data_IF_731338421744
#
_entry.id   IF_731338421744
#
_cell.length_a   1.000
_cell.length_b   1.000
_cell.length_c   1.000
_cell.angle_alpha   90.00
_cell.angle_beta   90.00
_cell.angle_gamma   90.00
#
_symmetry.space_group_name_H-M   'P 1'
#
loop_
_entity.id
_entity.type
_entity.pdbx_description
1 polymer ?
#
# COMPACT_ATOMS: atom_id res chain seq x y z
N UNK A 1 -7.52 7.16 -15.16
CA UNK A 1 -7.88 8.55 -14.61
C UNK A 1 -7.69 8.17 -13.05
N UNK A 2 -6.76 8.15 -12.74
CA UNK A 2 -6.46 8.22 -11.01
C UNK A 2 -7.06 8.98 -10.28
N UNK A 3 -8.60 9.03 -9.59
CA UNK A 3 -8.89 9.60 -9.21
C UNK A 3 -8.71 10.22 -7.61
N UNK A 4 -8.00 10.84 -7.77
CA UNK A 4 -7.33 11.88 -6.34
C UNK A 4 -8.37 12.33 -5.38
N UNK A 5 -9.21 12.28 -5.65
CA UNK A 5 -10.72 13.28 -5.21
C UNK A 5 -11.03 13.25 -3.51
N UNK A 6 -10.11 12.09 -2.83
CA UNK A 6 -9.92 12.47 -1.27
C UNK A 6 -8.95 12.78 -0.28
N UNK A 7 -7.63 13.46 -1.62
CA UNK A 7 -6.49 13.42 -0.56
C UNK A 7 -6.48 14.86 0.25
N UNK A 8 -7.43 15.76 0.04
CA UNK A 8 -7.60 17.08 1.30
C UNK A 8 -8.10 16.39 2.37
N UNK A 9 -8.76 15.47 2.81
CA UNK A 9 -9.34 14.40 4.08
C UNK A 9 -7.42 14.05 4.71
N UNK A 10 -6.74 13.59 4.20
CA UNK A 10 -5.90 12.92 4.25
C UNK A 10 -4.59 14.26 4.90
N UNK A 11 -4.69 15.00 4.59
CA UNK A 11 -3.40 15.88 4.98
C UNK A 11 -3.54 17.25 5.97
N UNK A 12 -4.72 17.83 5.75
CA UNK A 12 -5.36 18.76 6.81
C UNK A 12 -5.07 18.15 8.27
N UNK A 13 -3.98 19.10 8.58
CA UNK A 13 -3.14 19.13 9.66
C UNK A 13 -2.72 20.52 10.02
N UNK A 14 -3.62 21.26 10.73
CA UNK A 14 -2.77 22.56 10.48
C UNK A 14 -1.12 21.96 11.34
N UNK A 15 -0.34 22.81 11.03
CA UNK A 15 1.03 23.07 10.73
C UNK A 15 1.26 23.51 12.46
N UNK A 16 1.66 22.48 13.27
CA UNK A 16 2.40 22.60 14.73
C UNK A 16 2.71 24.02 14.92
N UNK A 17 2.66 24.91 15.98
CA UNK A 17 3.28 26.38 15.84
C UNK A 17 4.99 25.96 15.42
N UNK A 18 5.88 25.33 15.97
CA UNK A 18 7.04 24.96 15.74
C UNK A 18 7.24 25.03 14.45
N UNK A 19 6.28 24.55 13.36
CA UNK A 19 6.47 24.22 12.18
C UNK A 19 6.42 25.57 11.29
N UNK A 20 5.38 26.77 11.81
CA UNK A 20 5.15 27.65 11.46
C UNK A 20 6.10 29.09 11.80
N UNK A 21 7.32 28.87 12.25
CA UNK A 21 8.79 29.54 12.60
C UNK A 21 9.80 28.81 11.27
N UNK A 22 9.28 27.60 10.99
CA UNK A 22 10.29 27.10 10.35
C UNK A 22 10.26 27.65 8.76
N UNK A 23 11.82 27.09 7.85
CA UNK A 23 12.03 27.94 6.72
C UNK A 23 11.11 27.10 5.56
N UNK A 24 11.22 28.11 4.35
CA UNK A 24 10.25 27.30 3.33
C UNK A 24 10.46 26.28 2.86
N UNK A 25 12.11 26.25 3.00
CA UNK A 25 12.68 24.80 2.62
C UNK A 25 12.45 23.74 3.55
N UNK A 26 11.76 24.36 4.86
CA UNK A 26 12.14 22.87 5.90
C UNK A 26 10.34 22.55 5.50
N UNK A 27 9.59 23.73 5.11
CA UNK A 27 8.01 23.15 5.22
C UNK A 27 7.97 22.90 3.75
N UNK A 28 8.43 23.15 3.10
CA UNK A 28 8.36 22.26 1.62
C UNK A 28 9.45 20.58 1.90
N UNK A 29 10.40 20.49 2.60
CA UNK A 29 11.18 18.92 2.97
C UNK A 29 9.55 18.65 3.46
N UNK A 30 8.95 18.83 4.53
CA UNK A 30 8.40 18.36 5.28
C UNK A 30 6.70 17.76 4.68
N UNK A 31 6.32 18.70 3.79
CA UNK A 31 5.07 18.61 2.71
C UNK A 31 5.54 17.23 1.92
N UNK A 32 6.67 17.62 1.27
CA UNK A 32 7.18 16.63 0.34
C UNK A 32 7.03 15.22 1.00
N UNK A 33 7.52 15.17 2.23
CA UNK A 33 7.49 13.29 2.86
C UNK A 33 6.28 13.31 3.49
N UNK A 34 5.33 14.46 3.85
CA UNK A 34 3.55 13.76 4.10
C UNK A 34 3.27 13.47 2.42
N UNK A 35 3.42 14.26 1.53
CA UNK A 35 2.82 13.83 0.30
C UNK A 35 3.15 11.80 -0.22
N UNK A 36 4.81 11.67 -0.16
CA UNK A 36 5.05 10.67 -0.26
C UNK A 36 4.71 9.39 0.67
N UNK A 37 4.52 9.96 2.17
CA UNK A 37 3.88 8.67 2.48
C UNK A 37 2.15 8.13 2.20
N UNK A 38 1.54 9.06 1.08
CA UNK A 38 0.57 8.99 1.19
C UNK A 38 0.02 8.67 -0.17
N UNK A 39 0.66 9.17 -0.92
CA UNK A 39 0.85 8.95 -2.51
C UNK A 39 2.22 9.59 -3.56
N UNK A 40 3.22 8.35 -3.13
CA UNK A 40 4.43 8.37 -3.82
C UNK A 40 4.53 8.31 -4.92
N UNK A 41 3.47 8.18 -5.74
CA UNK A 41 3.19 8.46 -7.38
C UNK A 41 2.85 9.80 -7.72
N UNK A 42 2.61 10.79 -6.51
CA UNK A 42 2.35 12.08 -7.57
C UNK A 42 3.85 12.61 -8.11
N UNK A 43 3.19 13.13 -9.66
CA UNK A 43 4.30 13.98 -10.12
C UNK A 43 3.81 15.17 -10.91
N UNK A 44 4.45 16.42 -11.24
CA UNK A 44 3.90 17.42 -12.24
C UNK A 44 2.81 18.24 -11.38
N UNK A 45 1.44 18.04 -12.04
CA UNK A 45 0.67 18.85 -11.62
C UNK A 45 -0.33 18.58 -10.24
N UNK A 46 -0.38 17.08 -9.84
CA UNK A 46 -1.16 16.94 -9.13
C UNK A 46 -0.41 16.50 -7.85
N UNK A 47 1.05 16.37 -7.85
CA UNK A 47 1.90 16.59 -6.85
C UNK A 47 2.22 18.03 -6.24
N UNK A 48 1.79 19.00 -7.19
CA UNK A 48 2.20 20.58 -6.56
C UNK A 48 0.58 20.82 -5.67
N UNK A 49 -0.70 20.14 -6.42
CA UNK A 49 -1.89 20.30 -5.71
C UNK A 49 -1.95 19.23 -4.72
N UNK A 50 -1.42 18.62 -4.16
CA UNK A 50 -1.43 17.56 -2.66
C UNK A 50 -0.10 18.41 -1.92
N UNK A 51 0.79 18.85 -2.43
CA UNK A 51 1.86 19.89 -1.67
C UNK A 51 1.18 20.96 -0.99
N UNK A 52 0.24 21.75 -2.00
CA UNK A 52 -0.67 22.40 -1.35
C UNK A 52 -1.61 21.98 -0.73
N UNK A 53 -2.20 21.29 -1.10
CA UNK A 53 -3.44 20.95 -0.13
C UNK A 53 -3.00 20.04 1.59
N UNK A 54 -1.12 20.25 1.72
CA UNK A 54 -0.61 20.00 3.29
C UNK A 54 -0.77 21.19 4.26
N UNK A 55 -1.52 22.43 3.23
CA UNK A 55 -1.52 23.74 4.12
C UNK A 55 -0.14 23.92 4.84
N UNK A 56 1.01 23.70 4.69
CA UNK A 56 2.77 23.67 4.51
C UNK A 56 3.15 24.62 3.78
N UNK A 57 2.52 24.59 2.76
CA UNK A 57 3.67 25.29 1.79
C UNK A 57 2.43 25.85 0.64
N UNK A 58 2.20 27.35 0.31
CA UNK A 58 1.59 27.07 -1.22
C UNK A 58 1.50 26.89 -2.46
N UNK A 59 1.04 26.68 -3.39
CA UNK A 59 1.43 26.00 -4.81
C UNK A 59 2.64 26.77 -5.03
N UNK A 60 2.33 27.92 -5.26
CA UNK A 60 3.61 29.30 -6.03
C UNK A 60 5.09 28.80 -4.66
N UNK A 61 5.07 28.87 -3.68
CA UNK A 61 5.87 28.36 -2.95
C UNK A 61 6.20 26.53 -3.54
N UNK A 62 5.45 25.63 -3.64
CA UNK A 62 5.66 24.41 -4.28
C UNK A 62 6.70 24.67 -5.14
N UNK A 63 6.03 25.56 -6.22
CA UNK A 63 6.53 25.23 -8.09
C UNK A 63 7.55 25.60 -8.20
N UNK A 64 7.66 26.60 -7.70
CA UNK A 64 9.57 27.83 -7.17
C UNK A 64 10.54 26.82 -6.59
N UNK A 65 10.16 26.10 -5.27
CA UNK A 65 10.96 25.20 -4.55
C UNK A 65 11.07 24.15 -5.19
N UNK A 66 10.28 22.88 -5.62
CA UNK A 66 10.43 21.22 -6.12
C UNK A 66 11.65 21.12 -6.75
N UNK A 67 12.07 22.21 -7.83
CA UNK A 67 13.54 21.88 -8.49
C UNK A 67 14.36 21.47 -7.37
N UNK A 68 14.43 22.38 -6.50
CA UNK A 68 15.48 22.47 -5.24
C UNK A 68 15.54 20.79 -4.89
N UNK A 69 14.73 20.31 -4.68
CA UNK A 69 14.35 18.88 -4.04
C UNK A 69 14.59 18.05 -5.04
N UNK A 70 15.31 17.92 -6.04
CA UNK A 70 15.37 16.84 -6.88
C UNK A 70 16.11 15.52 -6.53
N UNK A 71 16.92 15.83 -5.35
CA UNK A 71 17.68 14.46 -5.26
C UNK A 71 16.43 13.66 -4.09
N UNK A 72 15.24 14.10 -3.56
CA UNK A 72 14.00 13.56 -3.16
C UNK A 72 13.65 12.47 -3.78
N UNK A 73 13.93 10.89 -3.51
CA UNK A 73 13.07 10.07 -4.08
C UNK A 73 11.93 9.44 -3.06
N UNK A 74 10.48 9.78 -3.55
CA UNK A 74 9.55 9.82 -2.49
C UNK A 74 9.16 8.09 -2.56
N UNK A 75 9.47 7.31 -3.53
CA UNK A 75 9.91 5.75 -3.22
C UNK A 75 10.30 5.17 -2.29
N UNK A 76 11.91 5.66 -2.25
CA UNK A 76 12.45 5.39 -0.92
C UNK A 76 12.10 5.62 0.08
N UNK A 77 11.25 6.99 0.27
CA UNK A 77 10.76 7.81 1.08
C UNK A 77 9.57 6.89 2.44
N UNK A 78 8.78 6.30 1.17
CA UNK A 78 7.39 5.46 1.55
C UNK A 78 7.94 4.27 2.18
N UNK A 79 8.75 3.70 1.57
CA UNK A 79 9.51 2.19 1.71
C UNK A 79 10.17 1.99 3.05
N UNK A 80 10.48 3.47 3.57
CA UNK A 80 11.12 3.42 4.72
C UNK A 80 10.39 4.11 5.90
N UNK A 81 8.98 4.36 5.39
CA UNK A 81 7.82 4.78 6.61
C UNK A 81 7.38 3.76 6.33
N UNK A 82 6.33 3.03 5.90
CA UNK A 82 6.41 1.55 5.84
C UNK A 82 7.08 1.08 6.87
N UNK A 83 8.02 0.55 6.40
CA UNK A 83 9.08 -0.25 7.72
C UNK A 83 9.26 0.12 8.83
N UNK A 84 9.55 1.65 9.19
CA UNK A 84 8.89 2.08 10.38
C UNK A 84 7.73 2.02 11.35
N UNK A 85 6.63 2.21 10.22
CA UNK A 85 5.22 1.84 10.87
C UNK A 85 5.34 -0.29 11.41
N UNK A 86 5.61 -0.42 11.33
CA UNK A 86 5.87 -2.21 11.30
C UNK A 86 6.58 -2.01 12.69
N UNK A 87 7.62 -1.40 13.02
CA UNK A 87 8.14 -1.50 14.50
C UNK A 87 7.22 -0.97 15.58
N UNK A 88 6.15 0.07 14.88
CA UNK A 88 4.99 0.72 15.98
C UNK A 88 4.18 -0.49 15.95
N UNK A 89 4.07 -1.74 15.82
CA UNK A 89 2.88 -2.95 15.76
C UNK A 89 1.51 -2.71 15.47
N UNK A 90 1.05 -2.52 16.50
CA UNK A 90 -0.71 -2.60 16.35
C UNK A 90 -1.16 -1.17 16.63
N UNK A 91 0.02 -0.12 16.99
CA UNK A 91 -0.83 1.26 16.98
C UNK A 91 -0.41 2.00 15.90
N UNK A 92 0.05 0.87 15.06
CA UNK A 92 0.40 2.09 13.48
C UNK A 92 -0.83 1.15 12.34
N UNK A 93 -1.74 0.42 13.32
CA UNK A 93 -2.52 -0.12 12.06
C UNK A 93 -2.99 0.49 10.30
N UNK A 94 -3.60 1.79 11.39
CA UNK A 94 -4.67 2.54 10.60
C UNK A 94 -3.81 2.99 9.39
N UNK A 95 -2.53 3.84 10.01
CA UNK A 95 -1.88 4.48 8.77
C UNK A 95 -0.58 3.74 8.08
N UNK A 96 -0.29 2.10 8.81
CA UNK A 96 0.03 0.78 7.85
C UNK A 96 -0.75 0.46 6.97
N UNK A 97 -1.96 0.75 7.13
CA UNK A 97 -3.47 0.37 6.06
C UNK A 97 -3.62 0.87 4.91
N UNK A 98 -3.29 2.39 5.45
CA UNK A 98 -3.70 3.55 4.07
C UNK A 98 -2.54 3.36 3.23
N UNK A 99 -1.09 3.33 3.60
CA UNK A 99 -0.10 3.21 2.98
C UNK A 99 -0.26 1.88 1.93
N UNK A 100 -0.37 0.82 2.68
CA UNK A 100 -0.55 -0.70 1.81
C UNK A 100 -1.84 -0.48 0.90
N UNK A 101 -3.07 0.54 1.43
CA UNK A 101 -3.88 1.03 0.46
C UNK A 101 -3.46 1.81 -0.98
N UNK A 102 -2.86 2.70 -0.65
CA UNK A 102 -1.59 3.17 -1.66
C UNK A 102 -1.34 2.48 -3.09
N UNK A 103 -0.37 1.49 -2.38
CA UNK A 103 -0.34 0.62 -2.97
C UNK A 103 -0.36 -0.35 -3.47
N UNK A 104 -1.90 -1.29 -3.13
CA UNK A 104 -3.00 -1.81 -3.79
C UNK A 104 -3.77 -0.60 -5.09
N UNK A 105 -3.96 0.51 -4.91
CA UNK A 105 -4.57 1.76 -5.48
C UNK A 105 -3.81 1.68 -6.79
N UNK A 106 -2.35 1.63 -6.71
CA UNK A 106 -1.27 1.73 -7.51
C UNK A 106 -1.66 0.76 -8.70
N UNK A 107 -1.13 -0.68 -7.86
CA UNK A 107 -0.72 -1.62 -8.65
C UNK A 107 -2.20 -2.38 -9.32
N UNK A 108 -3.50 -2.08 -9.02
CA UNK A 108 -5.29 -2.42 -9.68
C UNK A 108 -5.54 -1.49 -10.36
N UNK A 109 -5.19 -0.61 -9.65
CA UNK A 109 -6.19 1.34 -10.56
C UNK A 109 -7.27 1.13 -9.26
N UNK A 110 -7.78 0.22 -8.65
CA UNK A 110 -8.93 -0.09 -7.93
C UNK A 110 -8.17 -0.01 -5.98
N UNK A 111 -8.48 0.46 -5.30
CA UNK A 111 -8.30 0.08 -3.86
C UNK A 111 -8.95 1.33 -2.51
N UNK A 112 -9.72 0.47 -2.14
CA UNK A 112 -10.87 1.72 -0.88
C UNK A 112 -10.50 0.52 0.62
N UNK A 113 -10.49 1.52 1.48
CA UNK A 113 -11.15 0.88 2.50
C UNK A 113 -12.43 0.27 3.08
N UNK A 114 -12.46 -0.73 3.49
CA UNK A 114 -14.13 -1.31 3.77
C UNK A 114 -13.73 -2.10 5.11
N UNK A 115 -14.72 -2.40 5.24
CA UNK A 115 -15.31 -3.13 6.86
C UNK A 115 -16.18 -4.62 6.81
N UNK A 116 -15.26 -5.76 7.12
CA UNK A 116 -15.95 -6.64 7.21
C UNK A 116 -15.97 -7.25 8.86
N UNK A 117 -17.48 -6.76 9.30
CA UNK A 117 -17.50 -7.30 11.06
C UNK A 117 -16.81 -5.58 11.22
N UNK A 118 -15.90 -6.34 12.43
CA UNK A 118 -15.10 -4.93 12.93
C UNK A 118 -13.88 -4.60 12.26
N UNK A 119 -13.52 -5.72 11.72
CA UNK A 119 -11.98 -5.27 11.18
C UNK A 119 -11.66 -4.71 9.69
N UNK A 120 -10.92 -3.56 9.46
CA UNK A 120 -10.73 -2.60 8.75
C UNK A 120 -9.81 -3.43 7.33
N UNK A 121 -10.47 -3.61 6.10
CA UNK A 121 -9.62 -4.23 5.10
C UNK A 121 -9.36 -3.39 3.90
N UNK A 122 -8.85 -3.91 3.06
CA UNK A 122 -8.88 -2.86 1.06
C UNK A 122 -9.09 -3.82 0.62
N UNK A 123 -10.42 -3.31 -0.24
CA UNK A 123 -11.25 -4.14 -1.24
C UNK A 123 -10.33 -3.38 -2.46
N UNK A 124 -10.01 -4.31 -3.19
CA UNK A 124 -10.29 -4.12 -4.95
C UNK A 124 -10.59 -4.97 -5.99
N UNK A 125 -10.40 -4.30 -7.21
CA UNK A 125 -11.09 -5.15 -8.15
C UNK A 125 -9.97 -5.03 -9.26
N UNK A 126 -10.06 -6.43 -10.07
CA UNK A 126 -8.70 -6.24 -10.62
C UNK A 126 -8.92 -6.84 -11.87
N UNK A 127 -9.36 -6.63 -13.05
CA UNK A 127 -10.16 -7.16 -14.19
C UNK A 127 -11.71 -7.43 -13.53
N UNK A 128 -12.07 -8.76 -13.70
CA UNK A 128 -13.34 -9.35 -13.41
C UNK A 128 -13.04 -9.83 -11.98
N UNK A 129 -11.84 -9.81 -11.07
CA UNK A 129 -11.63 -10.61 -10.10
C UNK A 129 -11.78 -9.28 -8.80
N UNK A 130 -12.70 -9.72 -7.68
CA UNK A 130 -12.48 -8.92 -6.27
C UNK A 130 -11.13 -9.36 -5.82
N UNK A 131 -10.93 -8.53 -4.88
CA UNK A 131 -9.84 -9.08 -3.77
C UNK A 131 -9.77 -8.06 -2.57
N UNK A 132 -9.55 -8.80 -1.63
CA UNK A 132 -9.43 -8.33 -0.36
C UNK A 132 -7.95 -8.51 0.12
N UNK A 133 -7.51 -7.43 0.91
CA UNK A 133 -6.33 -7.36 1.60
C UNK A 133 -6.64 -6.88 3.13
N UNK A 134 -5.73 -8.12 3.86
CA UNK A 134 -5.58 -7.75 5.06
C UNK A 134 -4.03 -7.12 5.29
N UNK A 135 -3.91 -5.43 5.60
CA UNK A 135 -2.62 -4.96 5.98
C UNK A 135 -2.12 -4.82 7.49
N UNK A 136 -1.24 -5.39 7.92
CA UNK A 136 -1.52 -5.86 9.41
C UNK A 136 0.48 -5.44 9.20
N UNK A 137 0.85 -4.35 10.38
CA UNK A 137 2.08 -3.98 10.15
C UNK A 137 3.21 -4.70 11.30
N UNK A 138 2.52 -6.02 12.07
CA UNK A 138 3.05 -7.16 12.86
C UNK A 138 4.49 -7.43 12.30
N UNK A 139 5.52 -7.91 13.32
CA UNK A 139 6.55 -8.36 13.24
C UNK A 139 6.80 -10.20 13.39
N UNK A 140 6.91 -10.72 12.50
CA UNK A 140 6.33 -12.28 12.77
C UNK A 140 5.34 -12.90 12.84
N UNK A 141 3.65 -12.07 12.16
CA UNK A 141 3.12 -12.54 12.17
C UNK A 141 2.27 -13.68 12.26
N UNK A 142 1.93 -14.52 13.16
CA UNK A 142 1.02 -15.53 13.18
C UNK A 142 -0.51 -15.42 12.70
N UNK A 143 -1.09 -16.48 11.82
CA UNK A 143 -2.64 -16.53 11.89
C UNK A 143 -3.26 -17.58 12.77
N UNK A 144 -3.54 -16.44 13.97
CA UNK A 144 -3.96 -17.26 15.14
C UNK A 144 -5.12 -16.01 16.15
N UNK A 145 -5.88 -16.45 16.58
CA UNK A 145 -6.54 -15.93 17.22
C UNK A 145 -7.66 -14.54 16.47
N UNK A 146 -7.31 -13.86 17.10
CA UNK A 146 -7.55 -11.98 16.22
C UNK A 146 -7.89 -12.60 14.66
N UNK A 147 -7.00 -12.34 14.33
CA UNK A 147 -6.00 -12.56 12.83
C UNK A 147 -6.78 -13.30 12.22
N UNK A 148 -7.15 -14.97 12.82
CA UNK A 148 -7.87 -15.93 11.86
C UNK A 148 -9.20 -15.72 11.63
N UNK A 149 -9.97 -15.29 12.83
CA UNK A 149 -11.58 -14.97 12.79
C UNK A 149 -11.91 -14.10 11.80
N UNK A 150 -11.10 -12.65 12.16
CA UNK A 150 -10.82 -11.78 10.62
C UNK A 150 -10.89 -12.37 9.69
N UNK A 151 -9.76 -13.06 9.40
CA UNK A 151 -9.68 -13.69 7.90
C UNK A 151 -10.66 -14.80 7.80
N UNK A 152 -11.49 -15.19 8.76
CA UNK A 152 -12.78 -16.48 8.62
C UNK A 152 -13.92 -15.52 8.21
N UNK A 153 -14.05 -14.90 8.45
CA UNK A 153 -15.36 -13.39 8.27
C UNK A 153 -15.28 -13.27 6.42
N UNK A 154 -13.99 -12.75 6.37
CA UNK A 154 -13.79 -12.79 4.94
C UNK A 154 -13.61 -13.57 4.15
N UNK A 155 -13.11 -14.64 4.07
CA UNK A 155 -13.59 -16.17 3.33
C UNK A 155 -14.99 -15.99 3.06
N UNK A 156 -16.20 -16.19 4.00
CA UNK A 156 -17.51 -15.91 3.84
C UNK A 156 -17.45 -15.36 3.02
N UNK A 157 -16.91 -14.10 2.17
CA UNK A 157 -17.41 -13.30 1.54
C UNK A 157 -17.01 -13.87 -0.13
N UNK A 158 -16.43 -15.08 -0.26
CA UNK A 158 -15.99 -15.72 -0.89
C UNK A 158 -15.26 -15.14 -1.99
N UNK A 159 -14.19 -13.98 -1.70
CA UNK A 159 -13.51 -13.35 -2.55
C UNK A 159 -12.39 -14.14 -3.72
N UNK A 160 -12.20 -13.24 -4.97
CA UNK A 160 -11.25 -14.18 -5.68
C UNK A 160 -10.38 -14.32 -5.24
N UNK A 161 -9.75 -13.23 -4.91
CA UNK A 161 -8.23 -12.90 -4.43
C UNK A 161 -8.30 -12.39 -2.48
N UNK A 162 -7.32 -13.37 -1.52
CA UNK A 162 -7.09 -12.85 -0.29
C UNK A 162 -5.80 -12.90 -0.23
N UNK A 163 -5.45 -11.69 0.30
CA UNK A 163 -4.03 -11.30 0.52
C UNK A 163 -4.08 -11.13 1.79
N UNK A 164 -2.84 -11.35 2.56
CA UNK A 164 -2.57 -10.52 4.02
C UNK A 164 -0.74 -10.32 3.51
N UNK A 165 -1.15 -9.10 4.01
CA UNK A 165 0.42 -7.96 4.49
C UNK A 165 0.64 -7.77 5.73
N UNK A 166 2.14 -8.13 6.01
CA UNK A 166 2.69 -8.60 6.84
C UNK A 166 4.29 -7.30 6.57
N UNK A 167 5.02 -7.43 7.98
CA UNK A 167 6.47 -7.12 7.74
C UNK A 167 6.87 -8.14 7.36
N UNK A 168 6.85 -9.36 8.05
CA UNK A 168 7.47 -10.87 7.71
C UNK A 168 6.51 -11.55 8.54
N UNK A 169 5.92 -13.18 8.28
CA UNK A 169 5.51 -14.12 9.09
C UNK A 169 6.01 -14.83 9.78
N UNK A 170 5.52 -15.72 10.31
CA UNK A 170 6.04 -16.74 11.73
C UNK A 170 6.36 -17.74 10.26
N UNK A 171 7.01 -19.02 10.69
CA UNK A 171 6.94 -20.21 10.36
C UNK A 171 5.85 -21.12 9.94
N UNK A 172 4.70 -20.99 10.60
CA UNK A 172 3.57 -21.90 10.86
C UNK A 172 2.09 -21.37 10.30
N UNK A 173 2.68 -19.75 9.61
CA UNK A 173 1.65 -19.10 9.02
C UNK A 173 1.12 -19.30 7.77
N UNK A 174 2.09 -19.62 7.03
CA UNK A 174 1.40 -20.47 5.64
C UNK A 174 0.76 -21.40 5.97
N UNK A 175 0.94 -22.24 6.83
CA UNK A 175 -0.01 -23.82 7.19
C UNK A 175 -1.05 -23.51 7.82
N UNK A 176 -1.44 -22.67 8.62
CA UNK A 176 -2.35 -21.41 9.25
C UNK A 176 -3.22 -21.44 8.62
N UNK A 177 -2.89 -20.51 7.57
CA UNK A 177 -3.58 -19.14 6.48
C UNK A 177 -4.26 -20.82 5.44
N UNK A 178 -3.15 -22.07 4.83
CA UNK A 178 -3.84 -23.25 4.01
C UNK A 178 -5.05 -23.93 5.06
N UNK A 179 -5.19 -24.36 6.59
CA UNK A 179 -5.99 -24.95 6.89
C UNK A 179 -7.22 -23.96 7.27
N UNK A 180 -7.27 -22.72 6.97
CA UNK A 180 -8.29 -21.95 7.23
C UNK A 180 -9.19 -22.13 5.89
N UNK A 181 -8.53 -21.70 5.03
CA UNK A 181 -9.38 -21.83 3.73
C UNK A 181 -8.97 -23.10 2.95
N UNK A 182 -8.74 -24.34 3.16
CA UNK A 182 -8.97 -25.60 2.86
C UNK A 182 -10.49 -25.91 2.56
N UNK A 183 -11.65 -25.05 3.18
CA UNK A 183 -13.03 -24.96 3.05
C UNK A 183 -13.65 -24.42 1.75
N UNK A 184 -12.92 -23.27 1.74
CA UNK A 184 -14.18 -22.55 1.14
C UNK A 184 -13.09 -22.26 -0.13
N UNK A 185 -12.30 -22.83 -0.95
CA UNK A 185 -11.18 -22.65 -1.88
C UNK A 185 -10.88 -21.73 -2.69
N UNK A 186 -11.28 -20.44 -1.25
CA UNK A 186 -10.58 -19.33 -1.55
C UNK A 186 -8.94 -19.11 -2.07
N UNK A 187 -8.32 -18.76 -2.90
CA UNK A 187 -6.59 -18.71 -3.09
C UNK A 187 -6.31 -17.27 -1.84
N UNK A 188 -5.40 -18.11 -0.93
CA UNK A 188 -5.05 -16.80 -0.03
C UNK A 188 -3.65 -16.90 -0.37
N UNK A 189 -2.85 -15.86 -0.05
CA UNK A 189 -1.76 -15.16 -0.34
C UNK A 189 -1.17 -14.11 0.59
N UNK A 190 -0.03 -15.13 1.39
CA UNK A 190 0.98 -14.09 2.15
C UNK A 190 1.90 -12.98 1.37
N UNK A 191 1.99 -11.89 1.46
CA UNK A 191 2.86 -10.86 1.13
C UNK A 191 3.94 -10.56 2.21
N UNK A 192 5.19 -10.27 1.80
CA UNK A 192 5.33 -9.22 3.00
C UNK A 192 5.75 -7.88 1.77
N UNK A 193 5.83 -7.17 3.56
CA UNK A 193 5.64 -5.49 2.58
C UNK A 193 7.08 -5.32 1.30
N UNK A 194 8.43 -5.84 1.89
CA UNK A 194 9.14 -5.81 0.86
C UNK A 194 8.61 -6.26 -0.67
N UNK A 195 7.78 -7.49 -0.56
CA UNK A 195 7.61 -8.13 -1.95
C UNK A 195 6.85 -7.60 -2.59
N UNK A 196 5.94 -6.47 -1.86
CA UNK A 196 4.68 -5.78 -2.30
C UNK A 196 5.43 -4.92 -2.68
N UNK A 197 6.23 -3.94 -2.24
CA UNK A 197 7.12 -2.88 -2.84
C UNK A 197 7.80 -3.11 -4.20
N UNK A 198 8.16 -4.09 -4.22
CA UNK A 198 8.57 -4.67 -5.18
C UNK A 198 7.81 -5.14 -6.56
N UNK A 199 6.80 -5.99 -6.03
CA UNK A 199 4.92 -5.88 -7.51
C UNK A 199 4.92 -4.39 -7.12
N UNK A 200 4.76 -3.19 -6.83
CA UNK A 200 4.52 -1.89 -7.37
C UNK A 200 5.69 -1.38 -7.77
N UNK A 201 6.93 -1.40 -7.58
CA UNK A 201 8.26 -0.72 -8.66
C UNK A 201 7.88 -1.97 -9.90
N UNK A 202 7.76 -3.04 -10.33
CA UNK A 202 7.91 -3.98 -11.44
C UNK A 202 6.61 -3.17 -12.36
N UNK A 203 5.10 -3.34 -11.56
CA UNK A 203 3.96 -2.60 -12.17
C UNK A 203 3.97 -1.53 -12.83
N UNK A 204 4.84 -0.42 -11.94
CA UNK A 204 4.88 0.79 -12.32
C UNK A 204 5.72 0.81 -13.61
N UNK A 205 6.79 -0.20 -13.31
CA UNK A 205 8.46 0.21 -14.14
C UNK A 205 7.85 -0.75 -15.95
N UNK A 206 7.01 -1.84 -16.13
CA UNK A 206 6.55 -2.82 -16.89
C UNK A 206 5.37 -2.63 -17.40
N UNK A 207 4.52 -1.90 -16.60
CA UNK A 207 3.45 -2.31 -16.93
C UNK A 207 2.28 -3.52 -17.09
N UNK A 208 2.90 -4.74 -16.78
CA UNK A 208 2.09 -5.83 -16.86
C UNK A 208 0.20 -5.55 -17.01
N UNK A 209 0.07 -7.15 -17.68
CA UNK A 209 -1.29 -7.06 -17.52
C UNK A 209 -2.56 -7.26 -16.18
N UNK A 210 -3.16 -6.66 -16.43
CA UNK A 210 -3.98 -6.44 -15.22
C UNK A 210 -4.18 -8.22 -14.17
N UNK A 211 -3.89 -8.99 -15.63
CA UNK A 211 -4.36 -10.92 -15.27
C UNK A 211 -3.15 -11.07 -14.66
N UNK A 212 -1.90 -10.92 -14.90
CA UNK A 212 -0.33 -11.57 -14.53
C UNK A 212 -0.63 -10.72 -12.74
N UNK A 213 -0.87 -9.52 -12.94
CA UNK A 213 -0.68 -8.87 -11.27
C UNK A 213 -1.64 -9.77 -10.10
N UNK A 214 -3.02 -10.27 -11.20
CA UNK A 214 -4.21 -10.69 -10.39
C UNK A 214 -3.49 -12.06 -10.38
N UNK A 215 -3.36 -12.70 -10.77
CA UNK A 215 -2.47 -14.02 -10.89
C UNK A 215 -1.25 -14.05 -9.76
N UNK A 216 -0.12 -13.34 -9.15
CA UNK A 216 0.60 -13.24 -8.61
C UNK A 216 0.07 -12.41 -7.06
N UNK A 217 -0.61 -12.32 -7.13
CA UNK A 217 -1.70 -11.73 -5.74
C UNK A 217 -2.11 -13.19 -5.38
N UNK A 218 -2.70 -14.09 -6.34
CA UNK A 218 -3.30 -15.31 -5.72
C UNK A 218 -2.44 -16.69 -6.10
N UNK A 219 -1.57 -16.33 -6.09
CA UNK A 219 -0.29 -17.46 -6.25
C UNK A 219 -0.63 -18.67 -5.19
N UNK A 220 -1.45 -18.63 -4.21
CA UNK A 220 -1.45 -19.36 -3.15
C UNK A 220 -0.38 -19.74 -1.94
N UNK A 221 -0.73 -19.20 -0.95
CA UNK A 221 0.59 -19.27 0.33
C UNK A 221 1.22 -18.04 -0.12
N UNK A 222 2.70 -18.36 0.70
CA UNK A 222 3.78 -17.75 0.13
C UNK A 222 4.71 -16.88 -0.62
N UNK A 223 4.28 -15.49 -1.04
CA UNK A 223 4.81 -15.22 -2.11
C UNK A 223 6.22 -15.39 -2.03
N UNK A 224 7.06 -15.26 -3.20
CA UNK A 224 8.49 -15.01 -3.38
C UNK A 224 8.90 -14.20 -4.43
N UNK A 225 9.83 -13.91 -4.43
CA UNK A 225 11.06 -12.74 -5.15
C UNK A 225 10.86 -13.41 -6.68
N UNK A 226 10.85 -14.73 -6.81
CA UNK A 226 10.44 -15.42 -8.44
C UNK A 226 9.15 -15.16 -8.78
N UNK A 227 8.18 -15.06 -8.14
CA UNK A 227 7.02 -14.85 -8.60
C UNK A 227 6.65 -13.55 -8.72
N UNK A 228 7.59 -12.38 -8.47
CA UNK A 228 7.28 -10.93 -8.72
C UNK A 228 8.00 -10.88 -9.98
N UNK A 229 9.19 -11.34 -9.63
CA UNK A 229 10.44 -11.16 -10.98
C UNK A 229 9.30 -11.99 -12.24
N UNK A 230 8.52 -12.78 -12.73
CA UNK A 230 7.45 -13.05 -13.45
C UNK A 230 7.07 -11.75 -14.07
N UNK A 231 6.96 -10.67 -13.38
CA UNK A 231 5.51 -9.36 -13.58
C UNK A 231 6.65 -8.67 -14.60
N UNK A 232 8.18 -8.56 -14.90
CA UNK A 232 8.87 -8.49 -15.52
C UNK A 232 9.06 -8.90 -17.18
N UNK A 233 8.82 -10.09 -17.11
CA UNK A 233 9.07 -11.48 -18.33
C UNK A 233 7.93 -10.36 -19.56
N UNK A 234 8.77 -9.84 -19.87
CA UNK A 234 7.52 -9.64 -21.24
C UNK A 234 7.22 -10.53 -21.98
N UNK A 235 6.04 -10.86 -22.40
CA UNK A 235 5.48 -11.72 -23.26
C UNK A 235 6.17 -11.04 -24.39
N UNK A 236 7.17 -11.90 -25.02
CA UNK A 236 7.44 -12.50 -26.30
C UNK A 236 6.05 -12.46 -27.19
N UNK A 237 5.65 -11.71 -27.51
CA UNK A 237 4.49 -11.80 -28.36
C UNK A 237 4.99 -12.84 -29.05
N UNK A 238 3.96 -14.18 -28.98
CA UNK A 238 3.74 -15.25 -30.43
C UNK A 238 2.66 -14.35 -31.13
#
# INVERSE_FOLDING_TARGET
MIWFGNLNKLFVSPPTEHLRLASEAARMQFALERVAESAPGLHGQSLLDALAATGWVDRATAERLLPTFRHFDPDRHFAEYLRRLSFRGRSATEEFRSGIRCIVEEITGTGWLDKIGSDPFIRFSLGMREGVVFALPEVNLAISGHTRDALAVAVEEMPDVLVVVARNFDRAAPDQLRALLDRSGVPGTLVTVNLLLGIRATTLRYQPRPNRVANVLSAGGTLRSADVAQLGDRELAA
#
